data_IF_730064347833
#
_entry.id   IF_730064347833
#
_cell.length_a   1.000
_cell.length_b   1.000
_cell.length_c   1.000
_cell.angle_alpha   90.00
_cell.angle_beta   90.00
_cell.angle_gamma   90.00
#
_symmetry.space_group_name_H-M   'P 1'
#
loop_
_entity.id
_entity.type
_entity.pdbx_description
1 polymer ?
#
# COMPACT_ATOMS: atom_id res chain seq x y z
N UNK A 1 -23.34 2.80 22.59
CA UNK A 1 -22.85 1.62 22.90
C UNK A 1 -21.16 2.08 22.63
N UNK A 2 -20.71 2.15 23.95
CA UNK A 2 -18.99 2.13 24.08
C UNK A 2 -18.44 1.09 24.55
N UNK A 3 -18.08 0.53 23.33
CA UNK A 3 -17.38 -0.62 23.36
C UNK A 3 -15.97 -0.61 23.86
N UNK A 4 -15.82 -0.62 25.19
CA UNK A 4 -14.61 -0.55 25.72
C UNK A 4 -14.03 -2.31 25.31
N UNK A 5 -12.85 -2.36 24.29
CA UNK A 5 -12.21 -3.21 24.46
C UNK A 5 -11.57 -4.07 25.47
N UNK A 6 -12.35 -4.60 26.44
CA UNK A 6 -11.45 -5.58 28.36
C UNK A 6 -10.87 -6.41 27.61
N UNK A 7 -10.95 -7.03 26.47
CA UNK A 7 -10.02 -8.61 26.26
C UNK A 7 -9.13 -8.04 25.29
N UNK A 8 -7.76 -8.71 25.48
CA UNK A 8 -6.62 -8.66 24.40
C UNK A 8 -7.52 -9.82 23.28
N UNK A 9 -7.17 -9.96 22.09
CA UNK A 9 -7.35 -10.61 21.38
C UNK A 9 -6.16 -11.07 20.97
N UNK A 10 -6.21 -12.70 21.55
CA UNK A 10 -4.54 -13.08 20.92
C UNK A 10 -5.29 -13.98 19.95
N UNK A 11 -4.45 -13.55 18.81
CA UNK A 11 -4.92 -14.46 17.52
C UNK A 11 -4.07 -15.74 17.53
N UNK A 12 -4.82 -16.62 16.94
CA UNK A 12 -4.03 -18.09 17.12
C UNK A 12 -2.44 -17.80 15.88
N UNK A 13 -2.14 -19.19 15.66
CA UNK A 13 -0.54 -19.06 15.07
C UNK A 13 -1.06 -19.30 13.66
N UNK A 14 -1.84 -19.35 13.26
CA UNK A 14 -2.64 -19.74 11.73
C UNK A 14 -3.24 -17.97 11.16
N UNK A 15 -3.43 -17.21 12.17
CA UNK A 15 -4.16 -15.89 11.92
C UNK A 15 -2.84 -14.90 12.04
N UNK A 16 -1.99 -14.86 12.88
CA UNK A 16 -0.19 -14.36 12.79
C UNK A 16 0.33 -14.46 11.39
N UNK A 17 0.81 -15.73 11.22
CA UNK A 17 1.23 -15.95 9.99
C UNK A 17 0.44 -15.58 8.64
N UNK A 18 -1.02 -15.73 8.05
CA UNK A 18 -1.44 -14.69 7.55
C UNK A 18 -1.59 -13.53 7.87
N UNK A 19 -1.57 -12.83 8.81
CA UNK A 19 -1.23 -11.28 8.88
C UNK A 19 0.15 -11.33 8.50
N UNK A 20 1.28 -11.92 8.88
CA UNK A 20 2.36 -11.58 7.92
C UNK A 20 2.49 -11.68 6.80
N UNK A 21 1.76 -12.95 6.28
CA UNK A 21 2.06 -12.69 4.82
C UNK A 21 1.02 -11.27 3.95
N UNK A 22 0.59 -10.94 4.75
CA UNK A 22 -0.22 -9.68 3.89
C UNK A 22 0.42 -8.57 4.42
N UNK A 23 0.92 -8.44 5.36
CA UNK A 23 1.73 -7.67 5.98
C UNK A 23 2.91 -7.37 4.45
N UNK A 24 3.61 -8.48 4.44
CA UNK A 24 5.13 -8.33 3.46
C UNK A 24 4.11 -8.23 2.00
N UNK A 25 3.26 -8.65 1.48
CA UNK A 25 2.78 -8.64 -0.17
C UNK A 25 2.63 -7.26 -0.22
N UNK A 26 2.12 -6.46 0.87
CA UNK A 26 1.71 -5.16 1.10
C UNK A 26 3.03 -4.37 1.03
N UNK A 27 4.36 -4.68 1.56
CA UNK A 27 5.35 -4.14 1.85
C UNK A 27 5.66 -4.15 0.44
N UNK A 28 5.72 -5.69 -0.24
CA UNK A 28 6.50 -5.47 -1.42
C UNK A 28 5.66 -4.67 -2.55
N UNK A 29 4.44 -4.70 -2.35
CA UNK A 29 3.47 -3.75 -3.49
C UNK A 29 3.92 -2.64 -3.47
N UNK A 30 4.27 -1.95 -2.24
CA UNK A 30 4.64 -0.20 -1.85
C UNK A 30 5.72 -0.58 -2.42
N UNK A 31 6.89 -1.43 -2.67
CA UNK A 31 8.23 -1.31 -3.30
C UNK A 31 7.94 -1.55 -4.62
N UNK A 32 7.68 -1.99 -5.41
CA UNK A 32 7.16 -1.95 -6.17
C UNK A 32 6.37 -0.85 -7.15
N UNK A 33 5.58 -0.44 -6.35
CA UNK A 33 4.76 1.20 -6.62
C UNK A 33 6.07 2.15 -6.85
N UNK A 34 6.92 2.44 -6.08
CA UNK A 34 8.51 3.01 -5.37
C UNK A 34 8.94 2.56 -6.89
N UNK A 35 9.38 1.18 -7.16
CA UNK A 35 9.96 1.06 -8.09
C UNK A 35 10.02 1.91 -9.76
N UNK A 36 8.28 1.42 -10.03
CA UNK A 36 7.60 2.28 -11.03
C UNK A 36 7.93 3.35 -11.27
N UNK A 37 7.70 4.52 -10.08
CA UNK A 37 7.83 5.86 -9.82
C UNK A 37 9.62 6.43 -9.92
N UNK A 38 10.77 5.19 -9.89
CA UNK A 38 11.93 5.66 -9.67
C UNK A 38 12.00 5.07 -11.76
N UNK A 39 11.02 4.69 -12.23
CA UNK A 39 11.28 4.37 -13.62
C UNK A 39 10.90 5.10 -14.57
N UNK A 40 10.27 6.40 -14.11
CA UNK A 40 9.46 7.38 -15.05
C UNK A 40 10.00 8.88 -14.47
N UNK A 41 9.97 9.33 -15.69
CA UNK A 41 10.25 11.18 -15.42
C UNK A 41 8.95 11.68 -15.44
N UNK A 42 7.73 11.22 -15.02
CA UNK A 42 6.12 11.09 -14.92
C UNK A 42 5.66 11.63 -13.57
N UNK A 43 5.06 12.07 -13.20
CA UNK A 43 4.58 12.50 -11.90
C UNK A 43 3.55 11.45 -12.19
N UNK A 44 3.31 10.24 -11.34
CA UNK A 44 2.23 9.23 -11.53
C UNK A 44 1.01 10.02 -10.53
N UNK A 45 -0.20 10.17 -10.96
CA UNK A 45 -1.48 10.55 -9.97
C UNK A 45 -1.42 9.26 -8.94
N UNK A 46 -2.29 9.50 -8.24
CA UNK A 46 -3.30 8.32 -7.18
C UNK A 46 -3.81 7.57 -8.62
N UNK A 47 -4.71 7.78 -9.28
CA UNK A 47 -5.51 7.03 -10.11
C UNK A 47 -4.59 6.44 -11.10
N UNK A 48 -3.58 6.57 -11.40
CA UNK A 48 -2.39 5.88 -12.08
C UNK A 48 -1.77 4.51 -11.05
N UNK A 49 -1.08 4.66 -10.08
CA UNK A 49 -0.68 3.90 -9.46
C UNK A 49 -1.86 3.39 -8.73
N UNK A 50 -2.61 3.61 -8.62
CA UNK A 50 -4.42 2.49 -7.97
C UNK A 50 -4.54 1.42 -9.60
N UNK A 51 -4.40 2.22 -10.51
CA UNK A 51 -5.12 1.65 -11.50
C UNK A 51 -4.10 0.29 -12.12
N UNK A 52 -2.82 0.11 -11.37
CA UNK A 52 -2.03 -0.98 -11.87
C UNK A 52 -2.24 -1.76 -11.24
N UNK A 53 -2.97 -2.36 -10.04
CA UNK A 53 -3.07 -3.30 -9.17
C UNK A 53 -3.88 -4.49 -10.01
N UNK A 54 -5.22 -3.68 -10.58
CA UNK A 54 -5.42 -5.28 -11.56
C UNK A 54 -4.90 -5.62 -12.58
N UNK A 55 -3.74 -5.28 -12.95
CA UNK A 55 -3.05 -5.75 -14.23
C UNK A 55 -1.72 -6.41 -13.11
N UNK A 56 -1.70 -5.78 -12.15
CA UNK A 56 -0.54 -6.71 -10.71
C UNK A 56 -1.15 -8.09 -10.67
N UNK A 57 -2.24 -8.14 -10.35
CA UNK A 57 -2.99 -9.62 -9.82
C UNK A 57 -2.80 -10.42 -11.17
N UNK A 58 -2.97 -10.56 -12.15
CA UNK A 58 -2.26 -11.24 -13.62
C UNK A 58 -1.26 -12.33 -13.63
N UNK A 59 -0.54 -11.68 -12.61
CA UNK A 59 1.12 -12.26 -12.72
C UNK A 59 1.71 -12.32 -11.39
N UNK A 60 1.24 -11.46 -10.43
CA UNK A 60 1.36 -11.74 -8.97
C UNK A 60 0.01 -12.33 -8.19
N UNK A 61 0.33 -13.56 -8.03
CA UNK A 61 -1.00 -14.47 -7.34
C UNK A 61 -1.34 -13.87 -5.85
N UNK A 62 0.02 -13.74 -5.31
CA UNK A 62 -0.42 -13.17 -3.66
C UNK A 62 -1.31 -12.32 -3.24
N UNK A 63 -1.04 -11.24 -4.66
CA UNK A 63 -2.08 -9.80 -4.51
C UNK A 63 -3.92 -10.42 -4.37
N UNK A 64 -4.25 -11.56 -5.08
CA UNK A 64 -5.93 -12.28 -4.94
C UNK A 64 -6.11 -12.43 -3.55
N UNK A 65 -5.26 -12.62 -2.28
CA UNK A 65 -5.25 -13.32 -0.87
C UNK A 65 -5.10 -11.89 -0.26
N UNK A 66 -4.91 -10.74 -0.88
CA UNK A 66 -5.36 -9.19 -0.25
C UNK A 66 -6.25 -8.98 -0.10
N UNK A 67 -7.30 -8.62 0.03
CA UNK A 67 -8.17 -7.66 0.46
C UNK A 67 -8.27 -6.41 -0.68
N UNK A 68 -9.09 -5.90 -1.76
CA UNK A 68 -8.45 -5.10 -2.61
C UNK A 68 -8.34 -3.87 -2.11
N UNK A 69 -9.40 -3.42 -1.18
CA UNK A 69 -9.12 -2.13 -0.31
C UNK A 69 -7.77 -1.82 0.23
N UNK A 70 -7.43 -2.84 1.14
CA UNK A 70 -6.03 -2.89 1.55
C UNK A 70 -4.39 -2.62 0.24
N UNK A 71 -5.16 -3.45 -0.47
CA UNK A 71 -3.94 -2.82 -1.52
C UNK A 71 -4.02 -1.40 -2.39
N UNK A 72 -5.50 -0.94 -2.52
CA UNK A 72 -5.77 0.34 -2.72
C UNK A 72 -5.38 1.27 -2.10
N UNK A 73 -5.16 0.95 -0.28
CA UNK A 73 -4.87 1.79 0.32
C UNK A 73 -3.04 2.07 0.44
N UNK A 74 -2.34 0.98 0.10
CA UNK A 74 -0.85 0.51 -0.39
C UNK A 74 -0.94 1.65 -1.23
N UNK A 75 -1.21 1.66 -2.72
CA UNK A 75 -1.39 2.70 -3.50
C UNK A 75 -1.29 4.16 -3.02
N UNK A 76 -2.51 4.41 -2.35
CA UNK A 76 -2.70 5.77 -1.48
C UNK A 76 -1.61 6.13 -0.78
N UNK A 77 -0.92 5.32 -0.11
CA UNK A 77 -0.09 5.93 1.07
C UNK A 77 1.30 6.25 -0.30
N UNK A 78 1.33 5.97 -1.11
CA UNK A 78 2.84 5.88 -1.79
C UNK A 78 2.11 7.29 -2.64
N UNK A 79 1.40 7.39 -2.97
CA UNK A 79 0.55 8.59 -3.95
C UNK A 79 0.81 10.29 -2.69
N UNK A 80 0.54 9.96 -1.68
CA UNK A 80 0.05 11.02 -0.39
C UNK A 80 1.69 10.79 0.01
N UNK A 81 2.48 9.90 0.06
CA UNK A 81 3.98 10.44 0.24
C UNK A 81 4.42 11.18 -0.51
N UNK A 82 4.60 10.75 -2.16
CA UNK A 82 5.20 11.58 -2.97
C UNK A 82 4.49 13.22 -3.27
N UNK A 83 3.63 13.42 -2.77
CA UNK A 83 2.72 14.68 -2.42
C UNK A 83 3.09 15.83 -1.53
N UNK A 84 3.65 14.81 -0.63
CA UNK A 84 4.42 15.68 0.47
C UNK A 84 5.73 16.08 0.15
N UNK A 85 6.38 14.88 -0.34
CA UNK A 85 7.75 15.26 -0.74
C UNK A 85 7.90 16.11 -1.96
N UNK A 86 6.70 16.18 -2.63
CA UNK A 86 6.61 17.34 -3.80
C UNK A 86 6.95 19.16 -3.14
N UNK A 87 5.73 19.07 -2.05
CA UNK A 87 5.36 19.90 -1.47
C UNK A 87 6.60 20.69 -0.46
N UNK A 88 7.52 19.56 -0.18
CA UNK A 88 8.35 19.54 0.42
C UNK A 88 9.15 20.71 -0.09
N UNK A 89 9.76 19.87 -1.33
CA UNK A 89 10.71 20.33 -2.37
C UNK A 89 10.44 22.06 -2.83
N UNK A 90 9.32 22.04 -3.36
CA UNK A 90 8.62 23.20 -3.14
C UNK A 90 8.71 24.56 -2.90
N UNK A 91 8.74 24.19 -1.15
CA UNK A 91 8.58 25.07 -0.46
C UNK A 91 10.20 25.50 -0.13
N UNK A 92 11.27 24.39 -0.10
CA UNK A 92 12.51 25.20 -0.35
C UNK A 92 13.00 26.04 -0.92
N UNK A 93 12.51 25.73 -2.37
CA UNK A 93 13.07 26.45 -3.29
C UNK A 93 11.95 27.84 -3.84
N UNK A 94 11.04 28.08 -2.99
CA UNK A 94 10.60 29.84 -2.35
C UNK A 94 11.37 30.14 -1.42
#
# INVERSE_FOLDING_TARGET
>A
MNYNYRYRIEPSEAVEAALERHSDTCRQLYNHFLYELSNTDEYLSYTAIQNMVPDLKDWWDELNDVYSKVLQMVARRVSDNLDRLIRIVVAFYR
#
